data_IF_831696977796
#
_entry.id   IF_831696977796
#
_cell.length_a   1.000
_cell.length_b   1.000
_cell.length_c   1.000
_cell.angle_alpha   90.00
_cell.angle_beta   90.00
_cell.angle_gamma   90.00
#
_symmetry.space_group_name_H-M   'P 1'
#
loop_
_entity.id
_entity.type
_entity.pdbx_description
1 polymer ?
#
# COMPACT_ATOMS: atom_id res chain seq x y z
N UNK A 1 1.72 -7.34 -4.70
CA UNK A 1 2.26 -8.63 -4.64
C UNK A 1 3.62 -8.12 -3.30
N UNK A 2 4.37 -9.26 -2.66
CA UNK A 2 5.32 -8.67 -2.16
C UNK A 2 6.41 -9.83 -2.60
N UNK A 3 7.91 -9.01 -3.00
CA UNK A 3 9.34 -9.50 -3.59
C UNK A 3 10.24 -8.71 -2.96
N UNK A 4 11.21 -9.55 -2.86
CA UNK A 4 12.68 -8.99 -2.75
C UNK A 4 13.26 -8.75 -4.10
N UNK A 5 14.12 -7.68 -4.12
CA UNK A 5 14.94 -7.25 -4.97
C UNK A 5 16.70 -7.57 -4.32
N UNK A 6 17.85 -7.49 -5.72
CA UNK A 6 19.00 -8.44 -5.23
C UNK A 6 19.71 -7.66 -6.30
N UNK A 7 20.99 -7.79 -5.69
CA UNK A 7 22.44 -6.89 -6.80
C UNK A 7 22.13 -8.16 -7.86
N UNK A 8 23.46 -7.80 -8.67
CA UNK A 8 24.00 -8.82 -9.82
C UNK A 8 24.48 -10.10 -9.42
N UNK A 9 24.61 -10.30 -8.02
CA UNK A 9 25.22 -11.82 -7.86
C UNK A 9 24.00 -12.15 -6.58
N UNK A 10 22.75 -11.68 -6.92
CA UNK A 10 21.89 -12.58 -6.06
C UNK A 10 21.78 -12.38 -4.65
N UNK A 11 22.31 -11.46 -4.26
CA UNK A 11 21.98 -11.10 -2.92
C UNK A 11 21.04 -10.01 -2.59
N UNK A 12 20.07 -10.18 -1.65
CA UNK A 12 19.17 -9.73 -1.51
C UNK A 12 19.78 -7.95 -0.96
N UNK A 13 19.09 -7.10 -1.32
CA UNK A 13 18.91 -5.81 -1.13
C UNK A 13 18.07 -5.25 -0.02
N UNK A 14 16.64 -5.63 -0.33
CA UNK A 14 15.73 -5.18 0.41
C UNK A 14 14.45 -6.23 -0.32
N UNK A 15 13.38 -5.98 0.50
CA UNK A 15 11.85 -6.33 0.03
C UNK A 15 10.91 -5.53 0.29
N UNK A 16 9.32 -5.77 -0.21
CA UNK A 16 8.27 -4.63 0.17
C UNK A 16 7.59 -4.81 -0.74
N UNK A 17 6.61 -4.33 -1.08
CA UNK A 17 5.52 -4.79 -1.56
C UNK A 17 4.91 -3.42 -2.75
N UNK A 18 4.17 -4.43 -3.86
CA UNK A 18 4.10 -3.87 -5.22
C UNK A 18 2.90 -3.84 -5.04
N UNK A 19 2.01 -2.52 -5.15
CA UNK A 19 0.87 -2.09 -5.62
C UNK A 19 0.86 -1.93 -7.07
N UNK A 20 -0.32 -2.23 -8.03
CA UNK A 20 -1.02 -2.03 -9.34
C UNK A 20 -2.14 -1.35 -8.82
N UNK A 21 -1.61 0.62 -9.14
CA UNK A 21 -2.96 1.31 -9.02
C UNK A 21 -3.78 1.52 -10.05
N UNK A 22 -3.17 1.42 -11.12
CA UNK A 22 -3.85 1.67 -12.66
C UNK A 22 -3.10 0.27 -13.38
N UNK A 23 -3.41 0.25 -14.57
CA UNK A 23 -2.78 -0.12 -15.74
C UNK A 23 -1.34 0.27 -15.72
N UNK A 24 -1.17 1.39 -16.15
CA UNK A 24 0.37 1.75 -15.87
C UNK A 24 1.11 2.71 -14.39
N UNK A 25 0.12 2.43 -13.09
CA UNK A 25 0.73 3.06 -12.17
C UNK A 25 1.04 1.94 -11.16
N UNK A 26 2.17 2.09 -10.43
CA UNK A 26 2.43 1.13 -9.34
C UNK A 26 3.01 2.04 -8.14
N UNK A 27 3.06 1.32 -7.34
CA UNK A 27 3.19 2.02 -6.04
C UNK A 27 4.10 0.43 -5.38
N UNK A 28 5.66 0.72 -4.99
CA UNK A 28 6.36 0.23 -4.59
C UNK A 28 6.59 1.05 -2.88
N UNK A 29 6.30 0.00 -1.58
CA UNK A 29 6.43 0.55 0.22
C UNK A 29 7.64 -1.03 0.07
N UNK A 30 8.67 -0.62 0.95
CA UNK A 30 9.61 -0.53 1.19
C UNK A 30 10.40 0.32 2.58
N UNK A 31 11.56 -0.32 3.14
CA UNK A 31 12.23 0.60 4.38
C UNK A 31 12.93 1.11 2.90
N UNK A 32 13.25 2.51 3.92
CA UNK A 32 14.77 3.09 3.46
C UNK A 32 15.46 2.43 4.04
N UNK A 33 17.07 2.63 3.07
CA UNK A 33 16.88 3.26 1.59
C UNK A 33 16.98 2.13 0.66
N UNK A 34 15.66 2.77 -0.44
CA UNK A 34 15.15 1.67 -1.49
C UNK A 34 15.46 2.91 -2.70
N UNK A 35 14.94 4.04 -2.83
CA UNK A 35 14.65 4.59 -3.87
C UNK A 35 16.08 4.79 -5.07
N UNK A 36 17.34 5.08 -4.25
CA UNK A 36 18.80 4.86 -5.31
C UNK A 36 18.55 3.80 -6.08
N UNK A 37 18.34 2.72 -5.91
CA UNK A 37 18.54 0.98 -6.31
C UNK A 37 17.47 1.40 -7.69
N UNK A 38 16.19 1.54 -7.25
CA UNK A 38 15.06 2.06 -8.43
C UNK A 38 15.17 2.58 -9.06
N UNK A 39 15.95 4.28 -9.05
CA UNK A 39 16.60 5.00 -10.09
C UNK A 39 17.75 4.38 -10.92
N UNK A 40 18.15 4.02 -10.43
CA UNK A 40 19.89 3.07 -10.95
C UNK A 40 18.91 1.79 -12.14
N UNK A 41 18.50 1.21 -11.30
CA UNK A 41 17.68 0.69 -12.25
C UNK A 41 16.69 0.40 -13.55
N UNK A 42 16.27 1.41 -13.35
CA UNK A 42 15.42 2.18 -14.25
C UNK A 42 16.12 2.67 -15.81
N UNK A 43 17.23 2.99 -15.94
CA UNK A 43 17.85 3.46 -16.41
C UNK A 43 17.46 2.91 -17.82
N UNK A 44 17.13 3.65 -18.96
CA UNK A 44 16.79 3.20 -20.23
C UNK A 44 15.26 2.70 -20.26
N UNK A 45 14.24 2.75 -18.91
CA UNK A 45 13.25 2.10 -19.11
C UNK A 45 11.96 4.06 -19.32
N UNK A 46 11.27 3.05 -20.24
CA UNK A 46 10.05 4.52 -20.56
C UNK A 46 9.07 4.53 -19.64
N UNK A 47 9.82 5.19 -17.97
CA UNK A 47 9.06 4.87 -17.01
C UNK A 47 9.31 7.06 -16.22
N UNK A 48 8.57 7.33 -15.11
CA UNK A 48 8.63 8.23 -13.96
C UNK A 48 8.90 7.29 -12.71
N UNK A 49 9.65 7.51 -11.74
CA UNK A 49 9.82 6.99 -10.34
C UNK A 49 9.68 8.29 -9.87
N UNK A 50 8.46 8.49 -8.45
CA UNK A 50 8.22 9.73 -8.00
C UNK A 50 8.55 8.79 -6.22
N UNK A 51 8.64 9.71 -5.56
CA UNK A 51 8.48 9.27 -4.11
C UNK A 51 7.37 9.82 -3.37
N UNK A 52 6.60 9.13 -2.78
CA UNK A 52 5.57 9.53 -2.67
C UNK A 52 5.16 9.75 -0.98
N UNK A 53 6.63 9.49 -0.20
CA UNK A 53 6.31 8.83 0.81
C UNK A 53 5.89 9.78 1.67
N UNK A 54 6.01 11.30 1.24
CA UNK A 54 5.50 12.84 2.35
C UNK A 54 4.14 13.04 1.76
N UNK A 55 3.43 12.45 0.54
CA UNK A 55 2.63 12.95 -0.01
C UNK A 55 1.50 11.97 0.05
N UNK A 56 1.71 10.38 0.53
CA UNK A 56 0.60 9.42 0.98
C UNK A 56 0.28 9.10 2.46
N UNK A 57 -0.66 9.03 3.21
CA UNK A 57 -0.39 8.53 4.53
C UNK A 57 -0.81 7.37 4.27
N UNK A 58 -0.44 6.02 5.47
CA UNK A 58 -1.09 5.16 5.65
C UNK A 58 -1.14 4.31 6.94
N UNK A 59 -2.45 3.18 7.24
CA UNK A 59 -2.54 3.57 8.61
C UNK A 59 -2.92 1.85 8.22
N UNK A 60 -2.24 0.93 9.34
CA UNK A 60 -2.35 -0.66 9.14
C UNK A 60 -3.53 -0.88 10.52
N UNK A 61 -4.45 -1.51 10.00
CA UNK A 61 -5.52 -2.04 10.84
C UNK A 61 -5.55 -3.86 10.83
N UNK A 62 -5.31 -4.58 12.14
CA UNK A 62 -4.54 -5.58 11.89
C UNK A 62 -5.81 -6.56 12.90
N UNK A 63 -5.90 -7.50 12.82
CA UNK A 63 -6.49 -8.36 13.86
C UNK A 63 -7.49 -9.47 13.59
N UNK A 64 -8.68 -10.15 13.90
CA UNK A 64 -9.36 -11.04 13.38
C UNK A 64 -11.14 -10.08 12.88
N UNK A 65 -11.57 -8.79 13.74
CA UNK A 65 -12.50 -7.88 13.62
C UNK A 65 -11.89 -6.78 12.61
N UNK A 66 -10.65 -6.69 12.00
CA UNK A 66 -10.48 -5.84 11.23
C UNK A 66 -11.53 -5.17 9.84
N UNK A 67 -11.90 -6.29 9.27
CA UNK A 67 -12.61 -6.63 8.50
C UNK A 67 -13.94 -6.03 8.84
N UNK A 68 -14.73 -6.49 9.95
CA UNK A 68 -16.06 -6.01 10.60
C UNK A 68 -15.95 -4.99 10.86
N UNK A 69 -14.82 -3.94 11.72
CA UNK A 69 -14.59 -2.61 11.99
C UNK A 69 -14.69 -1.70 10.28
N UNK A 70 -13.74 -1.95 9.38
CA UNK A 70 -13.64 -1.28 8.32
C UNK A 70 -14.87 -1.50 7.15
N UNK A 71 -15.63 -2.46 7.47
CA UNK A 71 -17.24 -2.61 6.45
C UNK A 71 -18.18 -1.93 7.44
N UNK A 72 -17.73 -1.35 8.72
CA UNK A 72 -18.73 -0.26 9.44
C UNK A 72 -18.51 1.04 9.06
N UNK A 73 -17.78 1.43 8.80
CA UNK A 73 -17.02 2.40 8.18
C UNK A 73 -16.99 3.05 6.12
N UNK A 74 -16.61 1.70 5.79
CA UNK A 74 -16.36 1.71 4.08
C UNK A 74 -17.56 1.96 3.59
N UNK A 75 -18.11 2.54 2.53
CA UNK A 75 -18.92 2.92 2.10
C UNK A 75 -19.23 1.49 0.79
N UNK A 76 -18.18 0.52 0.51
CA UNK A 76 -18.38 -0.57 -0.52
C UNK A 76 -17.70 -1.53 0.60
N UNK A 77 -18.32 -3.15 0.39
CA UNK A 77 -17.68 -3.99 1.24
C UNK A 77 -16.69 -4.84 0.71
N UNK A 78 -15.81 -4.64 2.19
CA UNK A 78 -14.24 -5.97 1.68
C UNK A 78 -14.76 -7.10 1.65
N UNK A 79 -15.95 -7.47 1.78
CA UNK A 79 -15.89 -9.32 1.85
C UNK A 79 -15.36 -10.06 0.68
N UNK A 80 -15.29 -9.50 -0.52
CA UNK A 80 -14.87 -9.87 -1.81
C UNK A 80 -13.12 -9.50 -2.17
N UNK A 81 -12.51 -9.05 -0.99
CA UNK A 81 -11.18 -8.23 -0.98
C UNK A 81 -10.15 -9.37 -0.88
N UNK A 82 -9.64 -10.41 -1.61
CA UNK A 82 -8.95 -11.19 -1.63
C UNK A 82 -6.96 -10.75 -0.93
N UNK A 83 -6.71 -11.48 -0.79
CA UNK A 83 -5.02 -11.30 0.11
C UNK A 83 -4.47 -10.84 -1.09
N UNK A 84 -3.58 -9.67 -0.67
CA UNK A 84 -2.57 -9.01 -1.75
C UNK A 84 -3.70 -7.98 -2.86
N UNK A 85 -5.11 -8.06 -2.73
CA UNK A 85 -6.20 -7.24 -3.15
C UNK A 85 -5.99 -5.86 -3.00
N UNK A 86 -6.27 -4.93 -3.83
CA UNK A 86 -6.11 -3.54 -3.10
C UNK A 86 -8.19 -3.15 -3.80
N UNK A 87 -8.61 -2.49 -3.61
CA UNK A 87 -9.73 -1.57 -3.52
C UNK A 87 -9.75 -0.07 -3.40
N UNK A 88 -10.60 0.96 -3.69
CA UNK A 88 -10.73 2.30 -4.05
C UNK A 88 -11.93 1.86 -3.15
N UNK A 89 -12.53 3.44 -2.13
CA UNK A 89 -13.77 3.13 -1.18
C UNK A 89 -13.84 4.82 -0.70
N UNK A 90 -14.79 4.71 -0.12
CA UNK A 90 -14.79 6.17 0.90
C UNK A 90 -14.88 5.84 2.16
N UNK A 91 -14.38 6.61 2.95
CA UNK A 91 -15.19 6.86 4.41
C UNK A 91 -15.60 8.12 4.69
N UNK A 92 -16.83 8.07 5.35
CA UNK A 92 -17.47 9.75 5.25
C UNK A 92 -17.03 10.89 4.29
N UNK A 93 -17.47 10.23 3.07
CA UNK A 93 -16.75 11.26 1.41
C UNK A 93 -15.25 11.25 1.43
N UNK A 94 -14.67 10.73 1.97
CA UNK A 94 -13.41 11.17 2.23
C UNK A 94 -12.41 9.32 1.10
N UNK A 95 -11.93 10.20 -0.69
CA UNK A 95 -11.68 9.26 -0.67
C UNK A 95 -10.11 7.90 0.08
N UNK A 96 -10.37 6.67 -0.30
CA UNK A 96 -9.37 5.69 0.40
C UNK A 96 -9.40 4.76 -0.76
N UNK A 97 -7.76 4.19 -0.29
CA UNK A 97 -7.41 2.60 -1.14
C UNK A 97 -7.42 1.81 -0.17
N UNK A 98 -7.75 0.60 0.22
CA UNK A 98 -7.61 -0.41 1.19
C UNK A 98 -7.03 -1.40 0.13
N UNK A 99 -5.66 -1.79 0.88
CA UNK A 99 -5.28 -3.34 0.81
C UNK A 99 -5.32 -3.98 1.73
N UNK A 100 -5.63 -5.72 0.97
CA UNK A 100 -5.76 -6.74 2.19
C UNK A 100 -4.39 -7.40 2.06
N UNK A 101 -3.35 -6.50 3.19
CA UNK A 101 -1.88 -6.62 3.54
C UNK A 101 -2.08 -6.61 4.77
N UNK A 102 -0.70 -6.93 5.31
CA UNK A 102 -0.47 -6.89 6.92
C UNK A 102 1.08 -7.75 7.11
N UNK A 103 1.54 -7.02 8.54
CA UNK A 103 2.54 -7.92 9.00
C UNK A 103 2.62 -8.76 10.34
N UNK A 104 1.63 -9.35 10.44
CA UNK A 104 1.22 -10.03 12.02
C UNK A 104 0.61 -11.23 11.68
N UNK A 105 0.83 -11.49 10.51
CA UNK A 105 0.36 -13.12 10.14
C UNK A 105 -1.19 -12.84 10.89
N UNK A 106 -2.01 -12.03 11.31
CA UNK A 106 -3.43 -12.15 11.01
C UNK A 106 -4.13 -11.48 9.98
N UNK A 107 -5.26 -11.48 10.05
CA UNK A 107 -6.46 -11.08 9.18
C UNK A 107 -6.09 -9.55 9.56
N UNK A 108 -5.58 -8.67 7.69
CA UNK A 108 -5.48 -7.20 8.32
C UNK A 108 -4.98 -6.54 7.16
N UNK A 109 -5.58 -5.19 6.84
CA UNK A 109 -5.67 -4.22 6.14
C UNK A 109 -4.66 -2.98 6.52
N UNK A 110 -4.62 -2.63 4.91
CA UNK A 110 -3.55 -1.23 4.77
C UNK A 110 -4.53 0.04 4.34
N UNK A 111 -4.92 0.94 4.99
CA UNK A 111 -5.67 1.97 4.66
C UNK A 111 -4.60 3.13 4.17
N UNK A 112 -4.72 3.71 2.36
CA UNK A 112 -3.81 4.66 1.78
C UNK A 112 -4.65 5.73 1.74
N UNK A 113 -4.44 6.90 2.35
CA UNK A 113 -4.84 8.58 2.08
C UNK A 113 -3.99 9.52 1.59
N UNK A 114 -4.66 10.44 1.68
CA UNK A 114 -4.00 11.85 1.40
C UNK A 114 -3.28 12.22 2.75
N UNK A 115 -2.48 12.57 3.36
CA UNK A 115 -2.01 13.01 4.71
C UNK A 115 -2.99 13.76 5.16
N UNK A 116 -3.45 14.56 4.16
CA UNK A 116 -4.32 16.00 4.60
C UNK A 116 -5.91 15.58 5.69
N UNK A 117 -6.40 13.85 5.23
CA UNK A 117 -7.45 13.09 5.53
C UNK A 117 -6.88 12.48 6.95
N UNK A 118 -5.85 12.09 7.37
CA UNK A 118 -5.33 11.13 8.21
C UNK A 118 -5.64 11.25 9.11
N UNK A 119 -5.50 12.15 9.81
CA UNK A 119 -6.04 12.09 11.49
C UNK A 119 -7.97 12.10 11.67
N UNK A 120 -8.04 12.55 10.76
CA UNK A 120 -9.70 12.26 10.38
C UNK A 120 -10.26 11.08 10.32
N UNK A 121 -9.42 10.05 9.18
CA UNK A 121 -9.83 8.41 9.25
C UNK A 121 -9.23 7.84 10.19
N UNK A 122 -8.10 8.59 11.06
CA UNK A 122 -7.63 7.71 12.56
C UNK A 122 -8.88 8.10 13.32
N UNK A 123 -9.23 8.65 13.76
CA UNK A 123 -10.61 9.63 14.83
C UNK A 123 -11.62 8.50 14.33
N UNK A 124 -11.85 7.94 13.09
CA UNK A 124 -13.46 7.35 13.13
C UNK A 124 -13.39 6.14 13.46
#
# INVERSE_FOLDING_TARGET
MYTPWCDEDGKVIDDGTVQRLSERKFRITSAEPNLEWLEYNSSGMNLTILDDSVTTAAVALQGPNSRDILNAVSSDSLDSLKFFWMMDTMFNDIPVSISRTGYTGDLGYEIWMDPNDALFIWDL
#
